data_IF_548069037677
#
_entry.id   IF_548069037677
#
_cell.length_a   1.000
_cell.length_b   1.000
_cell.length_c   1.000
_cell.angle_alpha   90.00
_cell.angle_beta   90.00
_cell.angle_gamma   90.00
#
_symmetry.space_group_name_H-M   'P 1'
#
loop_
_entity.id
_entity.type
_entity.pdbx_description
1 polymer ?
#
# COMPACT_ATOMS: atom_id res chain seq x y z
N UNK A 1 11.43 2.43 -20.96
CA UNK A 1 11.10 1.73 -19.75
C UNK A 1 11.50 0.94 -19.24
N UNK A 2 12.13 0.98 -18.50
CA UNK A 2 12.89 -0.19 -17.86
C UNK A 2 12.15 -1.25 -16.98
N UNK A 3 12.79 -2.39 -16.97
CA UNK A 3 11.64 -3.56 -16.24
C UNK A 3 12.58 -4.16 -15.32
N UNK A 4 11.97 -4.87 -14.48
CA UNK A 4 12.74 -6.24 -13.68
C UNK A 4 11.61 -7.29 -13.83
N UNK A 5 12.38 -8.37 -14.16
CA UNK A 5 11.87 -9.80 -14.42
C UNK A 5 11.51 -10.46 -12.89
N UNK A 6 10.47 -10.75 -12.24
CA UNK A 6 10.16 -11.12 -11.35
C UNK A 6 9.32 -12.66 -11.09
N UNK A 7 9.05 -12.95 -12.53
CA UNK A 7 9.18 -14.77 -12.93
C UNK A 7 9.84 -15.01 -13.94
N UNK A 8 8.75 -16.13 -14.36
CA UNK A 8 8.64 -17.02 -15.68
C UNK A 8 7.74 -15.88 -16.95
N UNK A 9 8.63 -15.06 -17.79
CA UNK A 9 8.05 -13.71 -18.40
C UNK A 9 7.24 -12.46 -17.54
N UNK A 10 7.39 -12.63 -16.59
CA UNK A 10 6.80 -11.34 -15.48
C UNK A 10 7.53 -10.42 -15.32
N UNK A 11 7.13 -8.95 -15.71
CA UNK A 11 7.56 -8.11 -16.08
C UNK A 11 7.15 -6.70 -15.52
N UNK A 12 7.77 -6.29 -14.23
CA UNK A 12 7.42 -5.09 -13.81
C UNK A 12 8.17 -3.87 -14.34
N UNK A 13 7.00 -2.92 -14.91
CA UNK A 13 8.07 -1.55 -15.75
C UNK A 13 7.76 -0.55 -14.94
N UNK A 14 9.17 0.00 -15.34
CA UNK A 14 9.04 1.47 -14.63
C UNK A 14 7.84 2.58 -14.86
N UNK A 15 7.36 3.02 -13.99
CA UNK A 15 6.26 4.48 -14.41
C UNK A 15 6.92 5.41 -15.60
N UNK A 16 6.55 5.73 -16.51
CA UNK A 16 7.18 7.47 -16.95
C UNK A 16 5.96 8.76 -15.74
N UNK A 17 7.02 9.54 -14.85
CA UNK A 17 6.10 10.28 -14.10
C UNK A 17 5.87 11.21 -14.72
N UNK A 18 4.99 11.73 -15.43
CA UNK A 18 4.12 13.01 -15.61
C UNK A 18 4.85 14.44 -15.63
N UNK A 19 5.16 15.21 -16.16
CA UNK A 19 6.22 16.37 -16.09
C UNK A 19 4.73 17.03 -14.86
N UNK A 20 5.41 17.88 -14.06
CA UNK A 20 4.79 19.00 -12.81
C UNK A 20 3.94 19.90 -13.41
N UNK A 21 2.57 19.76 -13.29
CA UNK A 21 2.14 20.76 -13.73
C UNK A 21 1.50 21.71 -12.49
N UNK A 22 1.67 22.99 -12.83
CA UNK A 22 1.44 24.20 -12.34
C UNK A 22 0.39 24.17 -11.62
N UNK A 23 0.08 24.74 -10.48
CA UNK A 23 -1.39 24.87 -9.49
C UNK A 23 -2.23 24.99 -10.60
N UNK A 24 -3.38 23.69 -10.70
CA UNK A 24 -4.34 24.29 -11.61
C UNK A 24 -5.98 23.71 -10.55
N UNK A 25 -6.88 25.59 -10.72
CA UNK A 25 -7.81 24.81 -10.97
C UNK A 25 -8.43 23.48 -11.45
N UNK A 26 -9.22 22.56 -11.19
CA UNK A 26 -9.67 21.41 -11.44
C UNK A 26 -11.10 21.18 -11.43
N UNK A 27 -11.23 21.02 -12.86
CA UNK A 27 -13.19 21.00 -12.80
C UNK A 27 -13.60 19.87 -12.31
N UNK A 28 -14.71 20.04 -12.10
CA UNK A 28 -15.74 19.00 -11.79
C UNK A 28 -16.83 19.06 -11.65
N UNK A 29 -17.44 19.73 -12.95
CA UNK A 29 -18.62 19.46 -14.07
C UNK A 29 -18.95 18.72 -14.55
N UNK A 30 -18.32 17.15 -14.26
CA UNK A 30 -18.66 15.91 -14.67
C UNK A 30 -18.82 15.08 -13.46
N UNK A 31 -18.95 15.94 -12.15
CA UNK A 31 -19.25 15.29 -11.06
C UNK A 31 -19.91 16.02 -10.10
N UNK A 32 -21.23 14.84 -9.51
CA UNK A 32 -22.71 15.60 -9.02
C UNK A 32 -21.85 16.31 -8.07
N UNK A 33 -22.80 17.85 -8.01
CA UNK A 33 -22.49 18.69 -6.48
C UNK A 33 -22.06 18.25 -5.15
N UNK A 34 -23.31 16.91 -5.25
CA UNK A 34 -23.49 16.41 -3.59
C UNK A 34 -21.68 16.14 -3.40
N UNK A 35 -20.88 15.83 -3.82
CA UNK A 35 -19.53 14.73 -3.47
C UNK A 35 -18.57 16.43 -3.96
N UNK A 36 -18.87 17.45 -4.61
CA UNK A 36 -17.80 18.34 -4.71
C UNK A 36 -17.33 18.75 -3.55
N UNK A 37 -17.84 19.04 -2.57
CA UNK A 37 -17.44 19.47 -1.61
C UNK A 37 -16.05 18.59 -0.75
N UNK A 38 -16.52 17.74 -1.23
CA UNK A 38 -15.41 16.61 -0.29
C UNK A 38 -14.09 16.37 -1.16
N UNK A 39 -14.67 16.10 -2.62
CA UNK A 39 -13.25 16.06 -3.65
C UNK A 39 -12.16 17.60 -2.64
N UNK A 40 -13.15 18.70 -3.02
CA UNK A 40 -12.00 19.97 -2.75
C UNK A 40 -11.75 19.71 -1.05
N UNK A 41 -11.99 19.37 -0.11
CA UNK A 41 -11.86 19.31 1.00
C UNK A 41 -10.90 18.32 1.04
N UNK A 42 -10.60 17.08 0.51
CA UNK A 42 -9.16 15.96 -0.04
C UNK A 42 -8.35 16.93 -0.60
N UNK A 43 -8.73 17.38 -1.68
CA UNK A 43 -7.54 18.14 -2.60
C UNK A 43 -6.73 18.74 -1.53
N UNK A 44 -7.46 19.78 -0.63
CA UNK A 44 -6.71 21.09 0.46
C UNK A 44 -5.75 19.57 1.31
N UNK A 45 -6.19 18.86 1.95
CA UNK A 45 -5.69 17.92 2.92
C UNK A 45 -4.26 17.35 2.26
N UNK A 46 -4.68 16.59 0.60
CA UNK A 46 -3.91 16.28 -0.04
C UNK A 46 -2.28 17.14 -0.80
N UNK A 47 -2.90 18.16 -1.01
CA UNK A 47 -1.84 19.60 -1.48
C UNK A 47 -1.08 19.98 -0.11
N UNK A 48 -1.84 20.16 0.85
CA UNK A 48 -0.68 20.21 2.04
C UNK A 48 0.51 18.79 2.45
N UNK A 49 -0.20 17.66 1.98
CA UNK A 49 0.04 16.67 2.85
C UNK A 49 1.64 16.04 1.91
N UNK A 50 1.43 16.53 0.64
CA UNK A 50 2.74 15.74 -0.31
C UNK A 50 3.11 16.24 -1.28
N UNK A 51 4.56 15.96 -1.26
CA UNK A 51 5.08 16.99 -2.63
C UNK A 51 4.35 17.19 -3.89
N UNK A 52 4.50 18.35 -4.69
CA UNK A 52 3.77 19.10 -5.44
C UNK A 52 3.44 18.33 -7.18
N UNK A 53 4.90 17.19 -6.94
CA UNK A 53 4.55 16.12 -8.44
C UNK A 53 3.88 15.06 -8.25
N UNK A 54 3.21 14.76 -6.32
CA UNK A 54 2.45 13.62 -6.40
C UNK A 54 1.08 14.12 -6.74
N UNK A 55 0.48 15.12 -6.98
CA UNK A 55 -0.79 15.99 -7.57
C UNK A 55 -1.06 15.63 -8.92
N UNK A 56 0.03 15.56 -9.32
CA UNK A 56 -0.20 16.15 -11.20
C UNK A 56 -1.14 14.70 -12.00
N UNK A 57 -1.18 13.38 -11.20
CA UNK A 57 -2.27 12.59 -11.52
C UNK A 57 -3.49 12.58 -10.89
N UNK A 58 -3.78 13.39 -9.53
CA UNK A 58 -5.15 13.83 -9.60
C UNK A 58 -5.38 14.38 -10.34
N UNK A 59 -4.98 15.56 -10.58
CA UNK A 59 -5.63 17.12 -11.41
C UNK A 59 -6.13 16.14 -13.29
N UNK A 60 -4.78 15.23 -13.52
CA UNK A 60 -5.46 14.89 -14.63
C UNK A 60 -6.99 13.98 -15.08
N UNK A 61 -6.92 12.96 -13.76
CA UNK A 61 -7.68 12.08 -13.57
C UNK A 61 -8.98 12.95 -13.00
N UNK A 62 -9.22 13.73 -12.02
CA UNK A 62 -10.11 13.96 -11.45
C UNK A 62 -11.32 14.64 -12.48
N UNK A 63 -10.59 15.68 -13.47
CA UNK A 63 -11.72 16.35 -14.09
C UNK A 63 -12.28 15.96 -15.51
N UNK A 64 -11.89 14.38 -15.83
CA UNK A 64 -12.78 13.21 -16.63
C UNK A 64 -13.26 12.44 -16.15
N UNK A 65 -13.16 12.05 -14.96
CA UNK A 65 -13.62 11.13 -13.70
C UNK A 65 -15.06 11.22 -13.16
N UNK A 66 -15.71 10.23 -13.53
CA UNK A 66 -17.11 10.46 -13.14
C UNK A 66 -17.80 9.25 -11.47
N UNK A 67 -18.68 9.63 -10.85
CA UNK A 67 -18.64 9.15 -9.12
C UNK A 67 -20.30 8.65 -9.28
N UNK A 68 -20.46 7.49 -9.08
CA UNK A 68 -21.64 6.56 -9.44
C UNK A 68 -21.82 6.01 -7.86
N UNK A 69 -23.10 5.83 -8.04
CA UNK A 69 -23.86 5.27 -6.32
C UNK A 69 -24.62 4.37 -6.74
N UNK A 70 -24.65 2.81 -6.94
CA UNK A 70 -25.70 1.99 -7.15
C UNK A 70 -26.35 1.66 -5.62
N UNK A 71 -27.22 1.73 -5.77
CA UNK A 71 -27.97 1.31 -4.62
C UNK A 71 -28.57 -0.06 -4.59
N UNK A 72 -28.73 -0.89 -6.20
CA UNK A 72 -28.83 -1.64 -6.45
C UNK A 72 -27.77 -3.02 -6.19
N UNK A 73 -26.46 -2.83 -6.63
CA UNK A 73 -25.07 -3.06 -5.94
C UNK A 73 -24.95 -3.75 -4.81
N UNK A 74 -25.49 -2.23 -3.88
CA UNK A 74 -25.41 -2.07 -2.06
C UNK A 74 -25.86 -3.01 -1.82
N UNK A 75 -27.42 -3.09 -2.01
CA UNK A 75 -28.56 -4.06 -1.61
C UNK A 75 -28.06 -5.81 -2.23
N UNK A 76 -27.91 -5.80 -3.10
CA UNK A 76 -27.11 -7.01 -3.91
C UNK A 76 -25.91 -7.76 -2.62
N UNK A 77 -24.78 -6.46 -2.47
CA UNK A 77 -23.68 -6.83 -1.59
C UNK A 77 -24.22 -6.99 -0.51
N UNK A 78 -25.05 -6.29 0.68
CA UNK A 78 -25.45 -6.15 1.73
C UNK A 78 -26.03 -8.19 1.44
N UNK A 79 -26.83 -8.25 0.78
CA UNK A 79 -27.70 -9.89 0.71
C UNK A 79 -26.61 -11.27 0.94
N UNK A 80 -25.54 -10.83 -0.23
CA UNK A 80 -24.33 -11.80 -0.33
C UNK A 80 -23.32 -12.01 0.53
N UNK A 81 -23.89 -11.11 1.56
CA UNK A 81 -22.28 -10.78 2.35
C UNK A 81 -21.01 -10.35 2.05
N UNK A 82 -20.82 -9.73 1.13
CA UNK A 82 -19.72 -8.82 -0.14
C UNK A 82 -19.69 -7.79 0.70
N UNK A 83 -17.93 -7.48 1.21
CA UNK A 83 -17.62 -6.29 1.79
C UNK A 83 -17.40 -5.43 0.79
N UNK A 84 -17.71 -5.14 -0.05
CA UNK A 84 -17.26 -4.27 -1.03
C UNK A 84 -18.26 -2.66 -1.01
N UNK A 85 -17.51 -1.67 -0.65
CA UNK A 85 -17.99 -0.62 -0.14
C UNK A 85 -17.80 0.47 -1.33
N UNK A 86 -16.77 0.44 -2.14
CA UNK A 86 -16.35 1.11 -3.30
C UNK A 86 -15.69 0.88 -3.83
N UNK A 87 -15.22 0.56 -5.12
CA UNK A 87 -14.08 0.66 -6.04
C UNK A 87 -13.82 1.64 -7.53
N UNK A 88 -12.42 1.84 -7.71
CA UNK A 88 -11.94 2.80 -8.61
C UNK A 88 -11.62 2.13 -9.75
N UNK A 89 -12.81 2.20 -11.07
CA UNK A 89 -12.45 1.53 -11.77
C UNK A 89 -11.66 2.47 -13.04
N UNK A 90 -10.01 1.68 -13.23
CA UNK A 90 -8.58 2.56 -13.72
C UNK A 90 -8.72 2.69 -14.75
N UNK A 91 -9.55 1.83 -15.79
CA UNK A 91 -9.70 1.94 -17.38
C UNK A 91 -10.64 2.51 -17.92
N UNK A 92 -11.58 3.22 -17.07
CA UNK A 92 -12.81 3.94 -17.52
C UNK A 92 -12.84 5.26 -16.58
N UNK A 93 -12.08 5.41 -15.38
CA UNK A 93 -11.91 6.68 -14.86
C UNK A 93 -13.45 6.95 -14.07
N UNK A 94 -13.61 5.84 -13.16
CA UNK A 94 -14.83 6.37 -12.69
C UNK A 94 -14.50 5.07 -10.99
N UNK A 95 -15.20 6.05 -10.26
CA UNK A 95 -15.62 5.66 -9.29
C UNK A 95 -17.05 5.47 -8.49
N UNK A 96 -17.12 3.91 -8.29
CA UNK A 96 -18.34 3.64 -7.90
C UNK A 96 -18.39 3.74 -6.18
N UNK A 97 -19.79 3.93 -5.80
CA UNK A 97 -19.77 4.05 -4.52
C UNK A 97 -20.93 3.08 -4.27
N UNK A 98 -20.78 2.03 -3.13
CA UNK A 98 -21.77 0.94 -3.05
C UNK A 98 -22.66 1.10 -1.85
N UNK A 99 -22.19 1.99 -0.52
CA UNK A 99 -22.75 2.33 0.24
C UNK A 99 -23.07 3.41 0.98
N UNK A 100 -24.25 4.08 1.58
CA UNK A 100 -24.93 4.74 1.67
C UNK A 100 -24.11 5.97 3.00
N UNK A 101 -23.99 5.04 4.00
CA UNK A 101 -22.99 4.89 5.33
C UNK A 101 -21.62 4.67 5.13
N UNK A 102 -20.55 5.64 5.82
CA UNK A 102 -18.88 5.50 5.68
C UNK A 102 -18.44 5.92 4.37
N UNK A 103 -19.47 6.39 3.72
CA UNK A 103 -19.18 6.72 2.02
C UNK A 103 -18.21 8.31 2.10
N UNK A 104 -17.61 9.10 3.10
CA UNK A 104 -16.62 9.43 3.23
C UNK A 104 -15.59 8.91 3.61
N UNK A 105 -15.44 8.08 3.82
CA UNK A 105 -13.99 6.79 4.07
C UNK A 105 -14.31 6.45 2.71
N UNK A 106 -14.44 5.72 2.09
CA UNK A 106 -14.68 4.61 0.96
C UNK A 106 -14.59 5.79 -0.13
N UNK A 107 -15.04 7.21 -0.33
CA UNK A 107 -14.39 7.83 -1.30
C UNK A 107 -13.12 8.68 -1.22
N UNK A 108 -12.93 8.63 -0.29
CA UNK A 108 -11.70 9.61 -0.16
C UNK A 108 -10.64 8.17 -0.21
N UNK A 109 -10.80 6.60 0.04
CA UNK A 109 -9.88 5.37 -0.41
C UNK A 109 -9.54 5.41 -1.67
N UNK A 110 -11.18 5.72 -2.74
CA UNK A 110 -11.32 5.63 -3.95
C UNK A 110 -10.11 6.71 -4.64
N UNK A 111 -10.60 8.21 -3.84
CA UNK A 111 -10.21 9.01 -4.56
C UNK A 111 -8.39 9.19 -4.23
N UNK A 112 -7.78 8.07 -3.63
CA UNK A 112 -6.59 7.87 -3.57
C UNK A 112 -5.86 7.11 -4.47
N UNK A 113 -6.68 5.91 -4.78
CA UNK A 113 -6.59 4.90 -5.92
C UNK A 113 -6.39 6.20 -7.31
N UNK A 114 -7.77 7.00 -7.50
CA UNK A 114 -7.64 7.42 -8.41
C UNK A 114 -6.38 8.64 -8.89
N UNK A 115 -6.20 9.20 -7.76
CA UNK A 115 -4.76 9.96 -7.70
C UNK A 115 -3.40 9.55 -7.81
N UNK A 116 -3.34 8.19 -8.22
CA UNK A 116 -1.76 7.56 -7.92
C UNK A 116 -2.07 6.49 -9.72
N UNK A 117 -2.86 6.74 -10.04
CA UNK A 117 -3.85 5.91 -10.95
C UNK A 117 -2.44 6.39 -12.62
N UNK A 118 -2.54 5.45 -13.24
CA UNK A 118 -1.71 5.38 -14.57
C UNK A 118 -2.05 4.19 -15.77
N UNK A 119 -2.26 4.93 -16.54
CA UNK A 119 -3.13 4.23 -17.88
C UNK A 119 -2.22 4.39 -19.06
N UNK A 120 -1.88 2.90 -19.98
CA UNK A 120 -1.32 2.94 -20.97
C UNK A 120 -2.38 1.61 -21.82
N UNK A 121 -2.72 2.03 -22.55
CA UNK A 121 -4.26 1.41 -23.20
C UNK A 121 -3.32 0.88 -24.37
N UNK A 122 -2.35 1.39 -25.24
CA UNK A 122 -1.66 0.68 -26.46
C UNK A 122 -0.56 -0.63 -25.86
N UNK A 123 -0.33 -0.68 -24.71
CA UNK A 123 0.65 -1.55 -23.86
C UNK A 123 -0.51 -2.80 -22.99
N UNK A 124 -1.37 -2.34 -22.50
CA UNK A 124 -2.54 -2.71 -21.79
C UNK A 124 -2.02 -2.60 -20.44
N UNK A 125 -1.23 -1.64 -19.99
CA UNK A 125 -0.58 -1.23 -18.74
C UNK A 125 -1.08 -0.62 -18.08
N UNK A 126 -1.43 -0.61 -16.61
CA UNK A 126 -2.78 -0.14 -16.13
C UNK A 126 -1.67 -0.25 -14.56
N UNK A 127 -1.49 1.03 -13.46
CA UNK A 127 -1.15 1.07 -12.57
C UNK A 127 -2.28 1.89 -11.64
N UNK A 128 -1.69 1.74 -10.12
CA UNK A 128 -2.71 2.72 -9.13
C UNK A 128 -1.60 2.21 -7.92
N UNK A 129 -1.19 3.19 -7.36
CA UNK A 129 -0.45 3.17 -5.80
C UNK A 129 0.44 2.33 -6.44
N UNK A 130 0.99 1.09 -5.95
CA UNK A 130 1.65 -0.02 -5.83
C UNK A 130 0.92 -1.62 -6.95
N UNK A 131 -0.05 -1.22 -7.12
CA UNK A 131 -0.39 -2.46 -8.08
C UNK A 131 -0.14 -2.02 -9.45
N UNK A 132 0.60 -3.10 -10.47
CA UNK A 132 0.53 -3.03 -11.56
C UNK A 132 0.24 -4.34 -12.25
N UNK A 133 -0.84 -3.99 -13.11
CA UNK A 133 -1.32 -5.05 -14.41
C UNK A 133 -0.55 -4.98 -15.99
N UNK A 134 -0.28 -6.09 -16.55
CA UNK A 134 0.00 -6.18 -17.81
C UNK A 134 -0.57 -7.88 -18.39
N UNK A 135 -0.29 -7.52 -19.42
CA UNK A 135 -0.58 -8.98 -19.79
C UNK A 135 -0.09 -10.85 -19.59
N UNK A 136 1.18 -10.46 -18.47
CA UNK A 136 2.01 -11.12 -18.38
C UNK A 136 2.06 -11.08 -16.43
N UNK A 137 1.50 -10.06 -15.98
CA UNK A 137 1.54 -9.47 -14.60
C UNK A 137 0.13 -9.24 -14.30
N UNK A 138 -0.30 -9.31 -13.02
CA UNK A 138 -1.24 -8.89 -11.69
C UNK A 138 -0.30 -8.68 -10.09
N UNK A 139 0.18 -7.80 -9.53
CA UNK A 139 1.30 -7.95 -8.36
C UNK A 139 0.70 -6.37 -7.91
N UNK A 140 1.08 -6.37 -6.49
CA UNK A 140 1.07 -5.57 -5.31
C UNK A 140 -0.17 -4.73 -4.85
N UNK A 141 -1.01 -5.61 -5.18
CA UNK A 141 -2.46 -5.26 -4.86
C UNK A 141 -2.66 -5.10 -3.31
N UNK A 142 -1.86 -6.03 -2.60
CA UNK A 142 -2.04 -6.25 -0.85
C UNK A 142 -1.24 -4.75 -0.75
N UNK A 143 -0.25 -4.26 -1.18
CA UNK A 143 0.38 -3.69 -0.53
C UNK A 143 -0.61 -2.26 -1.23
N UNK A 144 -1.19 -1.97 -2.61
CA UNK A 144 -1.67 -0.83 -2.87
C UNK A 144 -2.63 -0.39 -1.85
N UNK A 145 -3.83 -1.58 -1.62
CA UNK A 145 -4.62 -1.93 -0.78
C UNK A 145 -4.39 -1.02 0.94
N UNK A 146 -3.37 -1.90 1.37
CA UNK A 146 -3.34 -1.25 2.46
C UNK A 146 -2.27 -0.08 2.88
N UNK A 147 -1.69 0.52 1.74
CA UNK A 147 -1.18 1.80 1.71
C UNK A 147 -2.56 3.14 1.83
N UNK A 148 -3.28 2.40 0.85
CA UNK A 148 -4.22 3.55 0.57
C UNK A 148 -5.17 3.52 1.61
N UNK A 149 -5.54 2.34 2.26
CA UNK A 149 -5.99 2.56 4.11
C UNK A 149 -5.78 3.28 4.67
N UNK A 150 -4.09 3.22 4.64
CA UNK A 150 -3.25 3.20 5.58
C UNK A 150 -3.07 4.97 5.19
N UNK A 151 -2.49 5.58 4.08
CA UNK A 151 -2.54 7.16 4.14
C UNK A 151 -4.49 8.09 4.31
N UNK A 152 -5.43 6.76 4.20
CA UNK A 152 -6.66 7.58 4.52
C UNK A 152 -6.86 7.53 5.86
N UNK A 153 -6.10 7.19 6.30
CA UNK A 153 -6.10 7.31 8.14
C UNK A 153 -4.86 8.59 9.00
N UNK A 154 -3.65 8.08 8.21
CA UNK A 154 -2.84 8.83 8.30
C UNK A 154 -2.87 10.45 7.86
N UNK A 155 -3.64 10.67 6.72
CA UNK A 155 -3.29 12.16 5.87
C UNK A 155 -4.99 12.64 6.46
N UNK A 156 -6.27 12.08 6.32
CA UNK A 156 -7.52 12.64 6.45
C UNK A 156 -8.33 12.02 8.36
N UNK A 157 -7.49 11.82 8.91
CA UNK A 157 -8.05 10.93 10.43
C UNK A 157 -9.43 10.54 10.36
N UNK A 158 -9.73 9.55 9.68
CA UNK A 158 -11.72 8.72 8.98
C UNK A 158 -11.43 7.71 9.82
N UNK A 159 -9.78 6.97 10.91
CA UNK A 159 -10.11 5.86 11.52
C UNK A 159 -10.21 4.63 10.88
N UNK A 160 -9.60 3.78 11.36
CA UNK A 160 -9.60 2.46 10.74
C UNK A 160 -11.18 1.44 10.53
N UNK A 161 -11.64 2.27 10.80
CA UNK A 161 -13.58 1.57 11.48
C UNK A 161 -14.35 0.79 10.20
N UNK A 162 -14.11 -0.72 10.69
CA UNK A 162 -14.12 -1.81 9.98
C UNK A 162 -13.39 -2.20 8.83
N UNK A 163 -12.55 -1.69 8.51
CA UNK A 163 -11.28 -2.03 7.30
C UNK A 163 -11.10 -3.53 7.37
N UNK A 164 -11.52 -4.14 5.89
CA UNK A 164 -10.96 -5.77 5.88
C UNK A 164 -9.52 -5.70 5.81
N UNK A 165 -8.44 -4.28 5.03
CA UNK A 165 -7.37 -4.17 4.67
C UNK A 165 -6.39 -3.82 6.42
N UNK A 166 -6.77 -3.96 7.81
CA UNK A 166 -6.23 -3.75 8.88
C UNK A 166 -4.45 -4.30 8.45
N UNK A 167 -4.47 -5.78 8.21
CA UNK A 167 -3.21 -6.23 8.04
C UNK A 167 -2.38 -5.90 7.34
N UNK A 168 -3.16 -5.46 5.71
CA UNK A 168 -2.47 -5.06 4.94
C UNK A 168 -2.12 -3.47 5.29
N UNK A 169 -2.33 -2.56 5.60
CA UNK A 169 -1.95 -1.14 6.40
C UNK A 169 -0.88 -1.28 7.52
N UNK A 170 -0.81 -2.45 8.00
CA UNK A 170 0.26 -2.38 8.91
C UNK A 170 1.54 -2.58 8.21
N UNK A 171 1.35 -3.76 7.77
CA UNK A 171 2.26 -4.42 5.97
C UNK A 171 2.55 -2.73 5.48
N UNK A 172 2.20 -2.13 5.19
CA UNK A 172 2.26 -1.14 4.08
C UNK A 172 2.97 0.35 5.13
N UNK A 173 2.66 0.27 6.66
CA UNK A 173 3.78 1.26 7.46
C UNK A 173 4.84 0.84 7.52
N UNK A 174 4.75 -0.79 7.76
CA UNK A 174 6.41 -0.75 7.98
C UNK A 174 7.47 -0.70 7.59
N UNK A 175 6.71 -0.82 5.73
CA UNK A 175 7.44 -0.70 4.67
C UNK A 175 8.04 0.71 4.59
N UNK A 176 6.97 1.57 5.20
CA UNK A 176 7.09 2.87 4.83
C UNK A 176 8.11 3.52 5.80
N UNK A 177 8.08 3.05 7.25
CA UNK A 177 8.97 2.87 8.02
C UNK A 177 10.44 2.57 7.32
N UNK A 178 10.67 1.62 6.59
CA UNK A 178 11.89 1.22 6.15
C UNK A 178 12.41 2.49 4.73
N UNK A 179 11.21 2.75 4.18
CA UNK A 179 11.58 3.50 2.81
C UNK A 179 11.93 5.43 3.37
N UNK A 180 11.14 5.58 4.10
CA UNK A 180 10.45 7.07 4.36
C UNK A 180 9.57 6.90 3.97
N UNK A 181 8.96 8.88 4.94
CA UNK A 181 7.56 8.83 4.44
C UNK A 181 7.07 9.35 2.71
N UNK A 182 8.39 10.29 2.85
CA UNK A 182 8.40 10.97 1.49
C UNK A 182 8.77 10.18 0.10
N UNK A 183 9.29 9.08 0.36
CA UNK A 183 9.87 8.03 -0.61
C UNK A 183 8.43 6.73 -0.75
N UNK A 184 7.93 6.52 0.37
CA UNK A 184 6.99 5.54 -0.07
C UNK A 184 6.12 6.69 -0.61
N UNK A 185 5.29 8.00 -0.48
CA UNK A 185 4.26 8.59 -0.98
C UNK A 185 4.23 8.44 -2.33
N UNK A 186 6.33 9.12 -2.44
CA UNK A 186 5.86 9.82 -4.15
C UNK A 186 5.97 8.48 -4.80
N UNK A 187 6.70 7.23 -4.38
CA UNK A 187 6.27 5.81 -5.30
C UNK A 187 4.97 5.42 -5.45
N UNK A 188 4.37 5.92 -4.25
CA UNK A 188 2.72 5.06 -4.59
C UNK A 188 1.82 6.18 -5.62
N UNK A 189 2.06 7.63 -5.35
CA UNK A 189 0.99 8.31 -5.88
C UNK A 189 1.94 8.72 -8.10
N UNK A 190 2.75 8.03 -8.07
CA UNK A 190 3.75 8.05 -9.10
C UNK A 190 3.47 6.61 -9.56
N UNK A 191 2.85 5.79 -9.33
CA UNK A 191 2.65 4.18 -9.69
C UNK A 191 3.58 3.51 -9.54
N UNK A 192 4.73 3.90 -9.04
CA UNK A 192 6.07 3.24 -9.50
C UNK A 192 6.83 2.22 -8.56
N UNK A 193 6.22 1.39 -8.64
CA UNK A 193 6.05 -0.35 -8.11
C UNK A 193 7.88 -0.57 -8.52
N UNK A 194 8.03 -0.31 -10.07
CA UNK A 194 9.63 -0.77 -10.22
C UNK A 194 10.77 0.00 -9.08
N UNK A 195 10.44 1.01 -9.16
CA UNK A 195 11.73 1.87 -8.16
C UNK A 195 11.17 1.60 -7.15
N UNK A 196 9.99 1.29 -5.77
CA UNK A 196 9.80 0.56 -4.51
C UNK A 196 10.44 -0.84 -4.63
N UNK A 197 10.38 -1.69 -5.50
CA UNK A 197 11.16 -3.18 -5.33
C UNK A 197 12.56 -2.74 -5.59
N UNK A 198 13.17 -1.56 -6.01
CA UNK A 198 15.01 -1.07 -6.52
C UNK A 198 15.20 -0.31 -4.80
N UNK A 199 14.27 0.35 -4.31
CA UNK A 199 14.33 1.24 -2.86
C UNK A 199 15.01 -0.01 -1.99
N UNK A 200 13.49 -1.28 -1.76
CA UNK A 200 13.80 -2.36 -1.24
C UNK A 200 15.23 -2.90 -1.49
N UNK A 201 15.64 -3.48 -2.40
CA UNK A 201 16.57 -3.70 -2.86
C UNK A 201 18.19 -3.38 -2.16
N UNK A 202 18.31 -2.24 -1.97
CA UNK A 202 19.39 -1.54 -1.41
C UNK A 202 19.60 -2.15 0.62
N UNK A 203 18.30 -3.15 0.59
CA UNK A 203 18.88 -3.79 2.13
C UNK A 203 18.40 -4.95 2.25
N UNK A 204 17.71 -5.56 1.01
CA UNK A 204 17.98 -7.22 1.04
C UNK A 204 17.80 -7.76 -0.62
N UNK A 205 17.93 -9.21 -1.00
CA UNK A 205 18.16 -9.54 -2.25
C UNK A 205 16.67 -9.31 -2.76
N UNK A 206 17.16 -9.03 -4.52
CA UNK A 206 15.55 -8.76 -5.06
C UNK A 206 14.44 -10.19 -4.73
N UNK A 207 14.94 -11.61 -4.86
CA UNK A 207 14.42 -12.68 -4.64
C UNK A 207 13.45 -12.56 -3.37
N UNK A 208 13.93 -12.20 -2.14
CA UNK A 208 13.26 -11.97 -1.44
C UNK A 208 12.47 -10.44 -1.42
N UNK A 209 12.80 -9.16 -2.45
CA UNK A 209 11.76 -8.56 -2.31
C UNK A 209 10.59 -9.23 -3.33
N UNK A 210 10.23 -9.70 -4.26
CA UNK A 210 9.68 -10.60 -5.17
C UNK A 210 8.82 -11.70 -4.32
N UNK A 211 9.20 -12.56 -3.27
CA UNK A 211 8.83 -13.29 -2.41
C UNK A 211 7.95 -12.74 -1.89
N UNK A 212 8.05 -11.68 -1.11
CA UNK A 212 7.50 -10.43 0.18
C UNK A 212 6.25 -9.92 -0.80
N UNK A 213 6.23 -9.56 -1.91
CA UNK A 213 5.23 -8.87 -2.87
C UNK A 213 4.38 -10.48 -3.13
N UNK A 214 4.61 -11.61 -3.42
CA UNK A 214 4.03 -12.43 -3.68
C UNK A 214 3.40 -12.78 -2.48
N UNK A 215 3.89 -13.03 -1.36
CA UNK A 215 3.36 -13.52 -0.32
C UNK A 215 2.87 -12.59 0.14
N UNK A 216 2.42 -10.81 0.20
CA UNK A 216 1.62 -10.10 0.74
C UNK A 216 0.45 -10.30 0.09
N UNK A 217 0.35 -10.50 -1.42
CA UNK A 217 -0.76 -10.58 -2.36
C UNK A 217 -1.19 -11.96 -2.15
N UNK A 218 -0.82 -12.87 -1.78
CA UNK A 218 -0.95 -14.58 -1.46
C UNK A 218 -2.04 -14.54 -0.32
N UNK A 219 -1.78 -13.55 0.96
CA UNK A 219 -2.30 -13.65 2.27
C UNK A 219 -3.59 -12.79 1.90
N UNK A 220 -3.55 -11.30 1.37
CA UNK A 220 -4.71 -10.64 0.70
C UNK A 220 -6.15 -12.15 0.60
N UNK A 221 -5.66 -12.49 -0.64
CA UNK A 221 -6.52 -13.27 -1.70
C UNK A 221 -6.97 -14.78 -0.72
N UNK A 222 -6.02 -15.08 0.15
CA UNK A 222 -6.62 -16.53 0.63
C UNK A 222 -6.75 -16.67 2.08
N UNK A 223 -6.39 -15.50 2.92
CA UNK A 223 -5.72 -15.71 4.49
C UNK A 223 -7.44 -16.40 5.39
N UNK A 224 -8.42 -16.07 4.80
CA UNK A 224 -9.79 -16.82 5.28
C UNK A 224 -10.37 -17.54 4.87
N UNK A 225 -9.17 -18.34 3.82
CA UNK A 225 -10.19 -19.75 3.00
C UNK A 225 -9.39 -20.72 4.22
N UNK A 226 -10.40 -21.94 4.42
CA UNK A 226 -10.52 -22.90 5.36
C UNK A 226 -8.84 -24.11 4.76
N UNK A 227 -8.72 -24.41 3.02
CA UNK A 227 -7.90 -25.62 1.88
C UNK A 227 -6.73 -24.35 2.01
N UNK A 228 -6.70 -23.31 2.65
CA UNK A 228 -5.00 -22.20 2.44
C UNK A 228 -4.49 -21.72 3.53
N UNK A 229 -5.27 -22.05 4.98
CA UNK A 229 -4.97 -21.24 5.71
C UNK A 229 -3.00 -21.85 6.69
N UNK A 230 -2.54 -22.93 6.31
CA UNK A 230 -1.64 -23.36 6.37
C UNK A 230 -0.42 -22.54 5.93
N UNK A 231 -0.86 -22.25 4.34
CA UNK A 231 0.03 -21.27 3.69
C UNK A 231 0.26 -20.11 3.72
N UNK A 232 -1.40 -19.50 4.30
CA UNK A 232 -1.19 -17.99 5.09
C UNK A 232 -0.20 -17.97 5.82
N UNK A 233 -0.46 -18.92 7.25
CA UNK A 233 0.14 -18.57 8.04
C UNK A 233 1.92 -18.67 8.03
N UNK A 234 2.06 -19.54 6.96
CA UNK A 234 3.62 -19.77 6.78
C UNK A 234 4.01 -18.38 6.22
N UNK A 235 2.92 -17.58 5.22
CA UNK A 235 3.38 -16.34 4.56
C UNK A 235 3.36 -15.19 5.42
N UNK A 236 2.39 -15.04 6.49
CA UNK A 236 2.74 -14.17 7.28
C UNK A 236 3.76 -14.39 8.65
N UNK A 237 4.38 -15.53 8.51
CA UNK A 237 5.32 -15.48 9.85
C UNK A 237 6.78 -15.16 8.35
N UNK A 238 6.69 -15.25 7.37
CA UNK A 238 7.82 -14.96 6.12
C UNK A 238 7.84 -13.35 6.20
N UNK A 239 6.42 -12.76 6.20
CA UNK A 239 6.40 -11.17 5.97
C UNK A 239 7.06 -10.68 7.27
N UNK A 240 6.70 -11.56 8.21
CA UNK A 240 7.13 -10.62 9.73
C UNK A 240 8.51 -10.73 9.34
N UNK A 241 9.48 -11.51 9.56
CA UNK A 241 10.96 -11.98 9.49
C UNK A 241 11.57 -11.15 8.52
N UNK A 242 10.79 -10.88 6.77
CA UNK A 242 11.32 -10.24 5.83
C UNK A 242 11.27 -8.95 6.60
N UNK A 243 10.31 -8.11 6.93
CA UNK A 243 10.28 -6.57 7.41
C UNK A 243 11.57 -6.08 9.02
N UNK A 244 11.86 -7.42 9.67
CA UNK A 244 12.14 -7.02 10.65
C UNK A 244 13.88 -7.10 10.05
N UNK A 245 14.23 -8.26 9.03
CA UNK A 245 15.49 -8.23 8.35
C UNK A 245 15.75 -6.72 7.44
N UNK A 246 14.75 -6.36 6.85
CA UNK A 246 15.11 -5.43 5.79
C UNK A 246 15.18 -4.32 7.28
N UNK A 247 14.98 -3.34 7.29
CA UNK A 247 14.28 -2.69 8.44
C UNK A 247 16.00 -2.59 9.72
N UNK A 248 16.46 -3.85 9.78
CA UNK A 248 17.78 -4.02 10.37
C UNK A 248 19.06 -3.77 9.84
N UNK A 249 18.83 -4.40 8.16
CA UNK A 249 20.00 -3.84 7.20
C UNK A 249 19.88 -2.35 6.74
N UNK A 250 18.50 -1.62 7.36
CA UNK A 250 18.84 -0.57 7.18
C UNK A 250 19.17 0.40 8.60
N UNK A 251 18.82 0.12 9.47
CA UNK A 251 19.28 0.42 10.32
C UNK A 251 21.21 0.63 10.86
N UNK A 252 21.76 -1.05 10.30
CA UNK A 252 23.21 -1.52 10.05
C UNK A 252 23.32 -0.01 8.90
N UNK A 253 23.35 0.08 8.00
CA UNK A 253 24.18 0.79 6.93
C UNK A 253 23.80 2.16 7.31
N UNK A 254 22.58 2.96 7.95
CA UNK A 254 22.92 4.54 8.33
C UNK A 254 23.46 4.21 9.60
N UNK A 255 24.36 3.46 10.20
CA UNK A 255 25.16 2.88 11.89
C UNK A 255 26.47 3.11 10.99
N UNK A 256 26.39 2.58 9.82
CA UNK A 256 28.10 2.38 9.44
C UNK A 256 28.48 3.81 8.28
N UNK A 257 27.59 4.08 7.86
CA UNK A 257 26.91 5.66 7.10
C UNK A 257 27.39 6.65 8.66
N UNK A 258 27.55 6.83 9.84
CA UNK A 258 27.25 7.51 10.84
C UNK A 258 26.59 8.56 10.64
N UNK A 259 25.18 8.50 10.43
CA UNK A 259 24.00 8.58 10.44
C UNK A 259 23.58 8.66 11.94
N UNK A 260 23.51 7.24 12.62
CA UNK A 260 22.78 6.65 13.71
C UNK A 260 24.10 6.14 14.57
N UNK A 261 24.02 6.46 15.66
CA UNK A 261 24.45 5.90 17.12
C UNK A 261 23.93 4.25 17.11
N UNK A 262 25.03 3.82 17.93
CA UNK A 262 24.26 2.20 18.32
C UNK A 262 23.25 2.04 18.99
N UNK A 263 22.83 2.85 20.10
CA UNK A 263 21.89 3.21 21.20
C UNK A 263 20.88 3.54 19.94
N UNK A 264 21.04 4.47 18.90
CA UNK A 264 19.56 4.45 18.17
C UNK A 264 19.38 3.46 17.38
N UNK A 265 19.82 2.41 17.30
CA UNK A 265 19.84 1.19 16.50
C UNK A 265 18.63 0.51 17.24
N UNK A 266 19.37 0.12 18.74
CA UNK A 266 18.46 -0.71 19.50
C UNK A 266 17.52 -0.20 19.53
N UNK A 267 16.79 1.75 20.16
CA UNK A 267 15.85 1.98 20.01
C UNK A 267 14.96 1.57 18.81
N UNK A 268 15.30 2.33 17.32
CA UNK A 268 14.84 2.23 16.45
C UNK A 268 14.32 0.96 16.02
N UNK A 269 14.89 -0.20 16.46
CA UNK A 269 14.06 -2.00 16.36
C UNK A 269 13.33 -2.07 17.28
N UNK A 270 13.28 -1.90 18.46
CA UNK A 270 12.55 -1.84 19.72
C UNK A 270 10.80 -1.35 19.04
N UNK A 271 11.39 0.45 18.49
CA UNK A 271 9.89 0.89 18.39
C UNK A 271 9.04 0.35 16.95
N UNK A 272 10.03 -0.11 16.14
CA UNK A 272 9.79 -0.91 15.01
C UNK A 272 8.98 -2.44 15.26
N UNK A 273 9.65 -3.09 15.98
CA UNK A 273 9.12 -4.06 16.96
C UNK A 273 7.90 -4.34 17.87
N UNK A 274 7.76 -3.01 18.42
CA UNK A 274 6.30 -2.55 19.07
C UNK A 274 5.23 -2.40 17.85
N UNK A 275 5.65 -1.67 16.70
CA UNK A 275 4.67 -1.12 15.74
C UNK A 275 4.13 -2.80 14.93
N UNK A 276 5.16 -3.77 14.75
CA UNK A 276 4.99 -5.22 14.56
C UNK A 276 3.79 -5.90 15.11
N UNK A 277 3.78 -5.40 16.08
CA UNK A 277 2.96 -6.16 17.42
C UNK A 277 1.47 -5.64 17.35
N UNK A 278 1.02 -4.80 16.80
CA UNK A 278 -0.05 -4.40 16.40
C UNK A 278 -1.13 -5.26 15.42
N UNK A 279 0.31 -6.25 15.02
CA UNK A 279 -0.63 -7.54 14.38
C UNK A 279 -1.60 -8.20 15.38
N UNK A 280 -0.92 -8.49 16.68
CA UNK A 280 -2.09 -9.48 17.81
C UNK A 280 -3.23 -8.21 18.37
N UNK A 281 -3.58 -6.97 17.79
CA UNK A 281 -4.85 -6.43 17.85
C UNK A 281 -5.85 -6.78 16.87
N UNK A 282 -5.43 -8.03 15.65
CA UNK A 282 -6.17 -7.77 14.67
C UNK A 282 -6.60 -9.28 14.23
N UNK A 283 -7.69 -9.54 13.94
CA UNK A 283 -8.35 -10.99 13.00
C UNK A 283 -7.04 -11.38 12.70
N UNK A 284 -6.31 -12.44 12.34
CA UNK A 284 -5.12 -13.06 12.20
C UNK A 284 -5.57 -15.11 11.55
N UNK A 285 -5.60 -15.69 10.08
CA UNK A 285 -5.36 -17.26 10.49
C UNK A 285 -5.00 -17.55 11.74
N UNK A 286 -3.96 -17.33 12.85
CA UNK A 286 -3.10 -18.16 13.59
C UNK A 286 -3.49 -17.76 14.59
N UNK A 287 -3.66 -18.27 15.50
CA UNK A 287 -3.25 -18.26 17.26
C UNK A 287 -2.60 -17.09 17.66
N UNK A 288 -2.59 -16.16 18.53
CA UNK A 288 -2.04 -14.84 18.94
C UNK A 288 -0.79 -15.58 19.53
N UNK A 289 -0.82 -16.67 19.95
CA UNK A 289 0.16 -17.09 20.67
C UNK A 289 1.24 -17.28 19.88
N UNK A 290 1.29 -17.67 18.91
CA UNK A 290 2.11 -18.18 17.76
C UNK A 290 2.50 -17.37 16.90
N UNK A 291 1.82 -16.10 17.10
CA UNK A 291 2.16 -14.81 16.61
C UNK A 291 3.29 -14.18 17.56
N UNK A 292 2.98 -13.85 18.77
CA UNK A 292 3.73 -13.59 18.95
C UNK A 292 5.24 -14.04 19.10
N UNK A 293 5.20 -15.50 19.25
CA UNK A 293 6.56 -16.44 19.02
C UNK A 293 7.15 -16.15 18.38
N UNK A 294 6.38 -16.02 16.72
CA UNK A 294 7.10 -15.64 15.79
C UNK A 294 7.63 -14.13 15.51
N UNK A 295 7.44 -13.37 16.30
CA UNK A 295 7.73 -11.95 16.27
C UNK A 295 9.16 -11.94 17.62
N UNK A 296 9.14 -12.82 18.35
CA UNK A 296 10.01 -12.31 19.28
C UNK A 296 11.14 -13.31 18.64
N UNK A 297 10.94 -14.43 18.25
CA UNK A 297 11.93 -15.46 17.74
C UNK A 297 12.86 -14.62 16.35
N UNK A 298 12.27 -13.78 15.64
CA UNK A 298 12.62 -12.63 14.56
C UNK A 298 13.48 -11.77 15.00
N UNK A 299 13.00 -11.08 16.15
CA UNK A 299 13.34 -10.52 16.76
C UNK A 299 15.07 -10.86 17.24
N UNK A 300 15.07 -11.92 18.34
CA UNK A 300 16.07 -12.31 18.58
C UNK A 300 17.14 -12.88 17.59
N UNK A 301 17.11 -12.87 16.64
CA UNK A 301 17.30 -13.48 15.09
C UNK A 301 18.17 -12.07 14.87
N UNK A 302 17.71 -10.92 14.72
CA UNK A 302 17.79 -9.65 13.85
C UNK A 302 18.76 -8.84 15.07
N UNK A 303 18.41 -8.83 16.58
CA UNK A 303 20.05 -9.01 17.77
C UNK A 303 21.05 -9.40 17.77
N UNK A 304 20.75 -10.79 17.34
CA UNK A 304 21.91 -11.49 17.22
C UNK A 304 22.91 -10.98 16.05
N UNK A 305 22.01 -10.94 14.77
CA UNK A 305 22.94 -10.47 13.67
C UNK A 305 23.38 -9.15 13.33
N UNK A 306 22.51 -8.17 14.07
CA UNK A 306 23.42 -6.84 14.98
C UNK A 306 24.86 -6.93 15.32
N UNK A 307 24.30 -7.47 16.75
CA UNK A 307 25.91 -7.94 17.32
C UNK A 307 27.20 -8.95 16.77
N UNK A 308 27.13 -9.26 15.57
CA UNK A 308 27.75 -10.25 15.03
C UNK A 308 28.52 -8.66 13.68
N UNK A 309 27.74 -7.66 13.40
CA UNK A 309 27.66 -6.71 12.37
C UNK A 309 28.40 -5.50 13.05
N UNK A 310 28.06 -5.14 13.84
CA UNK A 310 28.49 -3.24 15.02
C UNK A 310 29.19 -4.00 15.75
#
# INVERSE_FOLDING_TARGET
>A
MDTIIIGKNQEVYSTQIPETKKSQEFDLSNINKKYQPRIKAFHTILKESVSPECLNTFYDRITTSTITYSKLKNFLYRFCYIKVTGEYLVKENEIHLYVNRGQRTTLTHELLHLSSSYVNQKREHYQIGFYQENPTLVLGDALNEGYTEYLTNKLFHLGYNSSDYLYESIIAMLVEEVLGDRTMQKLYFTGDLYNFINNLCQYTTIDNVKKFLFLTDYVLNNRYKITRKKASIESISYINQFLLEVYTNKLIKLYQEKEITLLEVYQLLEIFTYELKQLLDINLPMKKEHLKENIIKNKQLVMYNIKQRL
#
